data_IF_309046376182
#
_entry.id   IF_309046376182
#
_cell.length_a   1.000
_cell.length_b   1.000
_cell.length_c   1.000
_cell.angle_alpha   90.00
_cell.angle_beta   90.00
_cell.angle_gamma   90.00
#
_symmetry.space_group_name_H-M   'P 1'
#
loop_
_entity.id
_entity.type
_entity.pdbx_description
1 polymer ?
#
# COMPACT_ATOMS: atom_id res chain seq x y z
N UNK A 1 30.50 -8.29 -21.34
CA UNK A 1 29.55 -8.41 -22.93
C UNK A 1 27.91 -7.79 -22.09
N UNK A 2 27.55 -7.13 -23.13
CA UNK A 2 26.38 -6.34 -23.01
C UNK A 2 25.47 -7.46 -22.22
N UNK A 3 24.85 -7.75 -21.86
CA UNK A 3 23.43 -8.81 -21.48
C UNK A 3 22.81 -7.51 -22.37
N UNK A 4 22.43 -8.64 -23.55
CA UNK A 4 21.21 -8.08 -24.78
C UNK A 4 19.79 -9.23 -23.86
N UNK A 5 19.48 -8.91 -22.96
CA UNK A 5 18.53 -9.19 -22.19
C UNK A 5 17.58 -8.92 -23.26
N UNK A 6 16.81 -10.23 -23.30
CA UNK A 6 15.47 -9.78 -24.11
C UNK A 6 14.58 -8.98 -23.15
N UNK A 7 14.46 -7.49 -24.10
CA UNK A 7 13.04 -6.75 -23.39
C UNK A 7 12.15 -7.27 -23.40
N UNK A 8 10.96 -7.13 -22.30
CA UNK A 8 10.17 -7.59 -21.66
C UNK A 8 9.02 -7.14 -23.56
N UNK A 9 8.28 -8.46 -23.54
CA UNK A 9 6.99 -8.08 -24.73
C UNK A 9 6.22 -6.69 -24.41
N UNK A 10 5.25 -6.93 -25.17
CA UNK A 10 3.98 -6.05 -25.07
C UNK A 10 2.99 -6.55 -24.33
N UNK A 11 2.64 -7.89 -23.82
CA UNK A 11 1.92 -8.64 -23.15
C UNK A 11 2.36 -9.03 -21.88
N UNK A 12 3.78 -8.51 -21.16
CA UNK A 12 4.43 -8.45 -19.86
C UNK A 12 4.03 -6.93 -19.50
N UNK A 13 3.89 -5.89 -20.40
CA UNK A 13 3.96 -4.75 -19.37
C UNK A 13 2.02 -4.03 -19.41
N UNK A 14 1.58 -4.95 -20.34
CA UNK A 14 -0.24 -4.67 -20.33
C UNK A 14 -0.56 -6.27 -18.62
N UNK A 15 0.06 -7.25 -18.86
CA UNK A 15 -0.75 -8.14 -17.91
C UNK A 15 -0.13 -7.98 -16.63
N UNK A 16 0.96 -8.14 -16.61
CA UNK A 16 1.78 -7.97 -15.24
C UNK A 16 2.09 -6.71 -14.46
N UNK A 17 2.26 -5.83 -15.45
CA UNK A 17 2.22 -4.43 -14.89
C UNK A 17 1.24 -3.37 -15.08
N UNK A 18 -0.05 -3.74 -15.62
CA UNK A 18 -1.23 -3.03 -16.21
C UNK A 18 -0.86 -1.46 -16.78
N UNK A 19 0.19 -1.69 -17.65
CA UNK A 19 0.48 -0.59 -18.43
C UNK A 19 0.74 -0.41 -20.08
N UNK A 20 -0.57 0.23 -20.49
CA UNK A 20 -0.29 -0.03 -21.52
C UNK A 20 0.89 0.68 -22.20
N UNK A 21 1.82 -0.51 -23.14
CA UNK A 21 2.80 0.11 -23.34
C UNK A 21 2.97 0.26 -24.92
N UNK A 22 2.24 -0.04 -25.84
CA UNK A 22 2.54 0.29 -27.29
C UNK A 22 2.92 1.50 -27.64
N UNK A 23 1.63 2.29 -27.06
CA UNK A 23 1.97 3.67 -27.74
C UNK A 23 3.50 4.38 -27.19
N UNK A 24 4.12 3.91 -26.03
CA UNK A 24 5.07 4.78 -25.69
C UNK A 24 6.05 3.72 -26.75
N UNK A 25 6.06 2.34 -26.51
CA UNK A 25 7.11 2.04 -27.70
C UNK A 25 7.23 2.05 -29.09
N UNK A 26 5.59 2.61 -30.04
CA UNK A 26 5.95 3.45 -31.14
C UNK A 26 6.06 4.89 -30.90
N UNK A 27 6.13 5.70 -29.64
CA UNK A 27 6.96 7.11 -29.53
C UNK A 27 8.46 6.49 -29.81
N UNK A 28 9.15 5.23 -29.46
CA UNK A 28 10.23 5.35 -29.05
C UNK A 28 11.00 5.38 -30.21
N UNK A 29 10.19 4.99 -31.32
CA UNK A 29 11.15 4.71 -32.94
C UNK A 29 11.30 6.14 -33.30
N UNK A 30 10.19 7.21 -32.72
CA UNK A 30 10.36 8.24 -33.26
C UNK A 30 12.24 9.34 -32.77
N UNK A 31 12.68 9.57 -33.46
CA UNK A 31 14.28 10.30 -32.78
C UNK A 31 13.85 11.19 -32.48
N UNK A 32 12.76 12.49 -33.01
CA UNK A 32 12.29 13.88 -32.56
C UNK A 32 12.07 13.23 -30.82
N UNK A 33 11.07 12.49 -30.73
CA UNK A 33 10.62 12.17 -29.48
C UNK A 33 12.20 11.62 -28.66
N UNK A 34 12.81 10.72 -29.11
CA UNK A 34 13.95 10.24 -28.22
C UNK A 34 14.63 11.14 -27.84
N UNK A 35 15.05 11.98 -28.87
CA UNK A 35 15.74 13.70 -28.41
C UNK A 35 15.25 14.05 -27.67
N UNK A 36 13.91 14.47 -27.69
CA UNK A 36 12.91 15.38 -26.36
C UNK A 36 13.29 14.70 -25.18
N UNK A 37 13.03 13.10 -25.16
CA UNK A 37 13.53 12.44 -24.03
C UNK A 37 14.60 12.36 -23.51
N UNK A 38 15.58 11.85 -23.73
CA UNK A 38 16.94 12.29 -23.38
C UNK A 38 17.03 13.35 -22.65
N UNK A 39 16.63 14.63 -23.23
CA UNK A 39 16.59 15.86 -22.93
C UNK A 39 15.77 16.10 -21.56
N UNK A 40 14.52 15.58 -21.16
CA UNK A 40 14.17 15.74 -20.32
C UNK A 40 14.62 15.21 -18.77
N UNK A 41 16.00 14.17 -19.25
CA UNK A 41 15.99 13.75 -18.04
C UNK A 41 17.17 14.35 -16.87
N UNK A 42 16.66 14.00 -16.25
CA UNK A 42 17.44 14.21 -14.81
C UNK A 42 19.40 14.02 -14.46
N UNK A 43 19.86 14.67 -13.49
CA UNK A 43 21.26 14.23 -13.75
C UNK A 43 21.52 13.05 -13.04
N UNK A 44 20.87 12.16 -12.01
CA UNK A 44 20.88 10.90 -11.71
C UNK A 44 20.53 9.85 -12.74
N UNK A 45 19.08 9.90 -13.44
CA UNK A 45 18.74 9.36 -14.88
C UNK A 45 20.00 9.07 -15.51
N UNK A 46 20.66 10.12 -16.10
CA UNK A 46 21.45 10.30 -17.36
C UNK A 46 22.69 9.78 -16.25
N UNK A 47 22.89 9.41 -15.60
CA UNK A 47 24.11 9.24 -14.84
C UNK A 47 23.81 7.46 -14.83
N UNK A 48 23.24 7.10 -14.45
CA UNK A 48 22.40 6.03 -14.35
C UNK A 48 23.07 5.37 -15.82
N UNK A 49 22.43 5.57 -16.60
CA UNK A 49 21.73 5.00 -18.03
C UNK A 49 23.16 4.99 -18.82
N UNK A 50 23.56 5.96 -18.68
CA UNK A 50 25.44 6.03 -18.62
C UNK A 50 26.08 4.90 -18.57
N UNK A 51 26.33 4.96 -16.94
CA UNK A 51 26.72 3.67 -16.53
C UNK A 51 26.09 2.40 -17.14
N UNK A 52 25.09 1.89 -17.31
CA UNK A 52 24.40 0.84 -17.47
C UNK A 52 24.75 0.56 -18.78
N UNK A 53 24.94 1.76 -19.83
CA UNK A 53 25.38 1.16 -21.05
C UNK A 53 27.15 1.42 -21.34
N UNK A 54 27.56 1.42 -20.21
CA UNK A 54 29.09 1.09 -20.59
C UNK A 54 29.85 2.02 -21.27
N UNK A 55 29.59 3.50 -20.98
CA UNK A 55 29.66 4.62 -21.54
C UNK A 55 31.24 5.02 -20.77
N UNK A 56 32.02 5.57 -21.78
CA UNK A 56 33.35 6.47 -21.16
C UNK A 56 33.15 7.55 -20.01
N UNK A 57 32.95 7.36 -18.82
CA UNK A 57 33.08 8.33 -17.76
C UNK A 57 33.36 9.73 -18.05
N UNK A 58 31.77 10.36 -17.94
CA UNK A 58 32.55 11.94 -18.08
C UNK A 58 31.62 12.67 -17.26
N UNK A 59 32.29 13.85 -16.34
CA UNK A 59 31.49 14.47 -14.92
C UNK A 59 30.44 15.45 -15.99
N UNK A 60 30.39 15.89 -17.01
CA UNK A 60 28.93 16.97 -17.51
C UNK A 60 27.98 16.37 -17.68
N UNK A 61 26.91 16.45 -16.97
CA UNK A 61 25.66 15.91 -17.59
C UNK A 61 25.71 16.77 -18.88
N UNK A 62 26.12 17.84 -19.23
CA UNK A 62 25.54 17.66 -20.85
C UNK A 62 26.28 16.93 -22.03
N UNK A 63 27.55 16.82 -21.41
CA UNK A 63 28.20 15.58 -22.41
C UNK A 63 27.49 14.06 -22.10
N UNK A 64 27.47 13.46 -21.20
CA UNK A 64 26.15 12.20 -21.16
C UNK A 64 25.00 12.23 -21.61
N UNK A 65 24.25 13.20 -21.89
CA UNK A 65 22.87 13.76 -22.51
C UNK A 65 23.20 13.36 -24.63
N UNK A 66 24.72 13.93 -24.74
CA UNK A 66 24.98 13.98 -25.98
C UNK A 66 25.74 12.46 -26.32
N UNK A 67 26.21 11.87 -25.37
CA UNK A 67 26.94 10.17 -25.67
C UNK A 67 25.07 9.40 -25.72
N UNK A 68 24.11 9.63 -24.52
CA UNK A 68 22.94 8.81 -25.15
C UNK A 68 22.37 8.79 -26.13
N UNK A 69 22.18 10.33 -27.19
CA UNK A 69 21.70 10.69 -28.05
C UNK A 69 22.47 9.88 -29.14
N UNK A 70 23.57 9.69 -29.22
CA UNK A 70 24.12 8.68 -29.73
C UNK A 70 24.01 7.57 -29.87
N UNK A 71 23.12 6.85 -29.03
CA UNK A 71 22.60 5.36 -28.89
C UNK A 71 21.31 5.18 -28.96
N UNK A 72 20.33 5.50 -29.40
CA UNK A 72 18.56 5.66 -29.51
C UNK A 72 18.49 4.46 -29.42
N UNK A 73 19.03 3.53 -30.09
CA UNK A 73 18.42 1.56 -30.11
C UNK A 73 18.67 1.53 -28.71
N UNK A 74 20.02 1.51 -27.69
CA UNK A 74 19.61 0.88 -26.73
C UNK A 74 18.76 1.73 -25.58
N UNK A 75 18.27 3.18 -26.14
CA UNK A 75 17.33 3.53 -24.89
C UNK A 75 15.92 3.32 -25.27
N UNK A 76 15.69 2.71 -26.36
CA UNK A 76 14.22 2.68 -26.34
C UNK A 76 13.42 1.98 -25.46
N UNK A 77 14.22 0.72 -24.84
CA UNK A 77 13.84 -0.27 -24.04
C UNK A 77 13.70 0.78 -22.59
N UNK A 78 14.19 1.63 -22.34
CA UNK A 78 13.72 2.45 -21.12
C UNK A 78 12.87 3.60 -20.60
N UNK A 79 12.30 4.01 -21.89
CA UNK A 79 11.15 4.69 -22.12
C UNK A 79 9.98 4.38 -21.39
N UNK A 80 8.86 2.80 -21.64
CA UNK A 80 8.46 2.23 -21.10
C UNK A 80 8.82 2.31 -19.51
N UNK A 81 9.73 2.47 -18.49
CA UNK A 81 10.10 1.89 -17.54
C UNK A 81 10.01 3.49 -17.31
N UNK A 82 10.42 4.34 -18.00
CA UNK A 82 10.18 5.92 -17.17
C UNK A 82 8.36 6.22 -17.00
N UNK A 83 7.93 5.33 -18.05
CA UNK A 83 6.17 5.97 -17.79
C UNK A 83 5.83 4.42 -16.76
N UNK A 84 6.34 3.92 -16.52
CA UNK A 84 6.06 2.97 -15.30
C UNK A 84 6.12 3.68 -13.79
N UNK A 85 7.72 4.16 -13.68
CA UNK A 85 7.96 4.97 -12.65
C UNK A 85 6.56 6.19 -12.07
N UNK A 86 6.26 6.94 -12.86
CA UNK A 86 5.73 8.18 -12.53
C UNK A 86 4.37 7.65 -11.93
N UNK A 87 4.10 6.36 -11.92
CA UNK A 87 2.51 6.02 -10.73
C UNK A 87 3.40 5.06 -9.40
N UNK A 88 4.65 4.87 -9.39
CA UNK A 88 4.99 4.38 -8.27
C UNK A 88 5.32 5.34 -7.13
N UNK A 89 5.15 4.53 -5.74
CA UNK A 89 5.84 4.79 -4.42
C UNK A 89 6.67 4.87 -4.74
N UNK A 90 7.63 6.07 -4.19
CA UNK A 90 9.02 5.89 -4.05
C UNK A 90 9.30 5.24 -3.03
N UNK A 91 8.57 5.10 -1.43
CA UNK A 91 9.45 4.22 -0.78
C UNK A 91 9.01 2.58 -1.13
N UNK A 92 8.03 2.08 -1.86
CA UNK A 92 7.74 1.11 -2.76
C UNK A 92 9.60 0.97 -3.36
N UNK A 93 9.51 1.63 -4.15
CA UNK A 93 10.96 1.34 -4.91
C UNK A 93 12.44 1.67 -4.42
N UNK A 94 12.10 2.46 -3.54
CA UNK A 94 13.69 2.49 -2.53
C UNK A 94 13.79 0.81 -2.15
N UNK A 95 12.44 0.48 -0.80
CA UNK A 95 12.81 -0.54 -0.45
C UNK A 95 12.99 -1.71 -1.10
N UNK A 96 12.30 -1.99 -2.34
CA UNK A 96 12.82 -3.25 -3.64
C UNK A 96 14.28 -2.90 -3.67
N UNK A 97 14.80 -1.78 -4.20
CA UNK A 97 16.15 -1.38 -4.84
C UNK A 97 17.27 -1.72 -3.91
N UNK A 98 16.96 -1.33 -1.71
CA UNK A 98 17.69 -1.80 -1.09
C UNK A 98 17.82 -2.76 -1.02
N UNK A 99 16.99 -3.73 -1.33
CA UNK A 99 17.21 -5.23 -1.58
C UNK A 99 17.68 -6.29 -2.48
N UNK A 100 18.49 -5.52 -3.55
CA UNK A 100 18.47 -5.95 -4.86
C UNK A 100 19.59 -5.35 -5.53
N UNK A 101 19.96 -3.94 -5.48
CA UNK A 101 21.14 -3.33 -6.30
C UNK A 101 22.14 -3.02 -5.32
N UNK A 102 23.51 -3.29 -5.67
CA UNK A 102 24.46 -2.87 -5.43
C UNK A 102 24.63 -1.10 -4.59
N UNK A 103 25.86 -1.04 -3.42
CA UNK A 103 25.58 0.48 -3.20
C UNK A 103 25.89 1.39 -4.14
N UNK A 104 26.80 0.90 -4.93
CA UNK A 104 27.29 1.77 -6.10
C UNK A 104 26.29 2.00 -7.08
N UNK A 105 26.23 1.41 -7.39
CA UNK A 105 24.64 1.65 -7.89
C UNK A 105 23.27 2.49 -7.44
N UNK A 106 23.01 2.43 -5.99
CA UNK A 106 22.25 3.58 -5.49
C UNK A 106 22.70 4.29 -5.44
N UNK A 107 24.03 4.54 -5.02
CA UNK A 107 24.57 6.06 -5.03
C UNK A 107 24.48 7.03 -6.42
N UNK A 108 24.49 6.33 -7.66
CA UNK A 108 24.47 7.04 -8.89
C UNK A 108 22.81 7.30 -8.87
N UNK A 109 21.88 6.68 -8.36
CA UNK A 109 20.57 7.00 -8.22
C UNK A 109 19.93 8.22 -7.14
N UNK A 110 21.35 8.88 -6.66
CA UNK A 110 21.11 9.77 -5.31
C UNK A 110 20.69 11.05 -6.42
N UNK A 111 20.06 11.97 -5.94
CA UNK A 111 20.25 13.52 -6.12
C UNK A 111 21.23 14.61 -5.71
N UNK A 112 21.23 15.99 -6.11
CA UNK A 112 21.58 16.78 -5.17
C UNK A 112 21.79 16.93 -3.76
N UNK A 113 20.42 16.83 -2.97
CA UNK A 113 20.33 16.52 -1.77
C UNK A 113 19.98 14.73 -1.09
N UNK A 114 20.94 14.00 -1.52
CA UNK A 114 20.99 13.16 -1.09
C UNK A 114 19.61 12.18 -1.52
N UNK A 115 18.67 12.61 -2.11
CA UNK A 115 17.42 11.87 -2.19
C UNK A 115 17.53 10.73 -3.29
N UNK A 116 16.93 10.09 -3.24
CA UNK A 116 16.68 8.93 -4.27
C UNK A 116 15.68 9.35 -5.37
N UNK A 117 16.59 9.40 -6.54
CA UNK A 117 15.47 9.61 -7.60
C UNK A 117 15.01 8.35 -8.54
N UNK A 118 13.38 8.23 -8.28
CA UNK A 118 12.74 6.92 -8.37
C UNK A 118 12.52 6.33 -9.88
N UNK A 119 13.20 7.49 -10.69
CA UNK A 119 13.14 6.33 -12.19
C UNK A 119 14.47 6.33 -12.61
N UNK A 120 15.43 6.95 -11.70
CA UNK A 120 17.05 6.00 -11.83
C UNK A 120 17.44 4.65 -11.34
N UNK A 121 16.41 4.56 -10.18
CA UNK A 121 16.25 3.26 -9.49
C UNK A 121 15.68 2.42 -10.26
N UNK A 122 14.50 2.50 -10.93
CA UNK A 122 14.01 1.64 -11.76
C UNK A 122 14.56 1.46 -13.19
N UNK A 123 15.67 2.04 -13.64
CA UNK A 123 16.31 1.74 -14.65
C UNK A 123 17.22 0.69 -14.30
N UNK A 124 17.85 1.08 -12.99
CA UNK A 124 18.53 0.29 -12.50
C UNK A 124 18.03 -1.10 -12.37
N UNK A 125 17.02 -1.51 -11.18
CA UNK A 125 16.36 -1.91 -11.49
C UNK A 125 15.93 -2.95 -12.80
N UNK A 126 15.80 -2.60 -13.51
CA UNK A 126 15.17 -3.23 -14.88
C UNK A 126 15.89 -3.32 -15.44
N UNK A 127 17.61 -3.20 -15.87
CA UNK A 127 18.81 -3.31 -16.23
C UNK A 127 19.03 -4.56 -15.66
N UNK A 128 19.40 -4.77 -13.96
CA UNK A 128 19.62 -5.70 -13.66
C UNK A 128 18.98 -7.08 -13.82
N UNK A 129 17.58 -6.96 -13.56
CA UNK A 129 16.49 -8.27 -13.95
C UNK A 129 15.29 -7.61 -14.30
N UNK A 130 14.64 -7.32 -15.33
CA UNK A 130 13.31 -6.98 -15.43
C UNK A 130 12.03 -7.74 -15.08
N UNK A 131 12.40 -9.16 -14.58
CA UNK A 131 11.35 -9.58 -14.34
C UNK A 131 11.25 -9.30 -13.22
N UNK A 132 11.41 -8.24 -11.74
CA UNK A 132 11.68 -7.93 -10.62
C UNK A 132 10.63 -6.62 -10.68
N UNK A 133 10.46 -6.38 -11.74
CA UNK A 133 9.48 -5.06 -11.74
C UNK A 133 7.83 -5.20 -11.26
N UNK A 134 7.59 -6.41 -11.68
CA UNK A 134 6.08 -6.79 -11.26
C UNK A 134 6.25 -7.27 -9.36
N UNK A 135 7.12 -6.86 -8.83
CA UNK A 135 7.30 -6.86 -7.23
C UNK A 135 7.74 -6.04 -7.07
N UNK A 136 8.23 -4.86 -7.69
CA UNK A 136 7.73 -3.63 -7.45
C UNK A 136 6.30 -3.16 -7.39
N UNK A 137 5.63 -3.73 -8.54
CA UNK A 137 4.26 -3.16 -8.82
C UNK A 137 3.84 -3.47 -7.52
N UNK A 138 3.52 -4.91 -6.86
CA UNK A 138 3.11 -5.52 -5.76
C UNK A 138 3.38 -4.50 -4.54
N UNK A 139 4.80 -4.20 -4.31
CA UNK A 139 5.20 -3.49 -2.78
C UNK A 139 4.20 -2.00 -3.06
N UNK A 140 3.82 -1.65 -4.43
CA UNK A 140 3.50 0.05 -5.00
C UNK A 140 1.71 -0.23 -4.60
N UNK A 141 1.36 -1.55 -4.74
CA UNK A 141 -0.17 -1.74 -3.96
C UNK A 141 -0.38 -1.73 -2.73
N UNK A 142 0.83 -2.76 -2.22
CA UNK A 142 1.17 -2.33 -0.61
C UNK A 142 0.92 -1.45 0.23
N UNK A 143 1.56 -0.53 -0.36
CA UNK A 143 1.64 0.95 -0.04
C UNK A 143 1.12 1.56 -0.33
N UNK A 144 -0.29 1.63 -1.07
CA UNK A 144 -1.52 2.70 -1.27
C UNK A 144 -2.54 1.87 -0.73
N UNK A 145 -2.49 0.58 -1.07
CA UNK A 145 -3.84 0.26 -0.33
C UNK A 145 -4.39 0.29 1.21
N UNK A 146 -5.10 0.24 1.64
CA UNK A 146 -5.98 0.00 3.19
C UNK A 146 -5.85 -1.71 3.31
N UNK A 147 -6.25 -2.08 4.51
CA UNK A 147 -6.36 -3.06 5.26
C UNK A 147 -7.58 -3.76 5.70
N UNK A 148 -8.45 -4.70 5.81
CA UNK A 148 -9.02 -4.98 6.98
C UNK A 148 -8.52 -6.37 7.36
N UNK A 149 -8.13 -5.91 8.77
CA UNK A 149 -8.20 -7.21 9.67
C UNK A 149 -9.10 -8.23 9.87
N UNK A 150 -8.45 -9.37 9.87
CA UNK A 150 -9.01 -10.45 10.04
C UNK A 150 -8.42 -11.55 10.60
N UNK A 151 -8.90 -12.44 11.60
CA UNK A 151 -8.90 -13.03 12.93
C UNK A 151 -9.19 -14.89 12.33
N UNK A 152 -8.84 -15.91 12.72
CA UNK A 152 -9.30 -16.90 12.88
C UNK A 152 -10.85 -17.02 14.17
N UNK A 153 -11.69 -17.11 13.86
CA UNK A 153 -12.73 -17.14 15.72
C UNK A 153 -11.99 -18.52 16.24
N UNK A 154 -11.85 -19.60 15.21
CA UNK A 154 -10.87 -20.51 16.62
C UNK A 154 -9.63 -21.30 15.84
N UNK A 155 -8.86 -20.16 16.18
CA UNK A 155 -7.39 -20.73 15.59
C UNK A 155 -6.75 -22.30 15.56
N UNK A 156 -6.46 -23.41 15.02
CA UNK A 156 -6.14 -24.82 14.33
C UNK A 156 -5.02 -24.59 15.45
N UNK A 157 -4.48 -25.76 16.14
CA UNK A 157 -3.20 -25.81 16.73
C UNK A 157 -2.39 -25.62 15.36
N UNK A 158 -1.22 -25.10 15.44
CA UNK A 158 0.35 -24.60 14.36
C UNK A 158 0.35 -26.49 13.92
N UNK A 159 0.46 -26.62 12.84
CA UNK A 159 0.51 -27.66 11.97
C UNK A 159 2.45 -27.73 11.92
N UNK A 160 2.76 -28.50 11.69
CA UNK A 160 4.47 -29.11 11.45
C UNK A 160 5.18 -28.49 10.40
N UNK A 161 4.03 -28.20 9.16
CA UNK A 161 4.24 -27.88 7.46
C UNK A 161 3.73 -26.23 7.72
N UNK A 162 5.25 -25.56 7.32
CA UNK A 162 5.10 -24.09 7.21
C UNK A 162 4.22 -23.54 6.42
N UNK A 163 3.46 -22.45 6.58
CA UNK A 163 2.43 -21.73 5.71
C UNK A 163 3.14 -21.51 4.54
N UNK A 164 4.82 -21.08 4.63
CA UNK A 164 5.26 -20.80 3.49
C UNK A 164 5.60 -22.24 2.38
N UNK A 165 5.79 -23.57 2.72
CA UNK A 165 5.86 -24.47 1.87
C UNK A 165 4.61 -24.70 1.32
N UNK A 166 3.74 -24.34 2.22
CA UNK A 166 1.69 -24.76 1.84
C UNK A 166 1.85 -23.48 0.72
N UNK A 167 2.24 -22.03 0.40
CA UNK A 167 1.96 -21.42 -0.38
C UNK A 167 2.63 -21.63 -1.43
N UNK A 168 4.00 -22.36 -1.75
CA UNK A 168 4.89 -22.29 -2.63
C UNK A 168 4.61 -23.58 -3.30
N UNK A 169 4.29 -24.93 -2.68
CA UNK A 169 3.83 -25.75 -3.43
C UNK A 169 2.63 -25.60 -4.81
N UNK A 170 2.59 -26.18 -5.56
CA UNK A 170 1.90 -25.73 -7.13
C UNK A 170 -0.21 -25.64 -6.62
N UNK A 171 -0.07 -26.21 -5.42
CA UNK A 171 -1.20 -26.12 -4.34
C UNK A 171 -2.19 -25.11 -4.45
N UNK A 172 -1.38 -23.82 -4.68
CA UNK A 172 -2.30 -22.79 -4.53
C UNK A 172 -3.10 -22.27 -5.88
N UNK A 173 -2.39 -22.08 -6.92
CA UNK A 173 -3.11 -22.53 -7.86
C UNK A 173 -4.53 -23.06 -7.96
N UNK A 174 -4.12 -24.62 -7.80
CA UNK A 174 -5.44 -25.58 -7.39
C UNK A 174 -6.22 -25.42 -7.16
N UNK A 175 -6.32 -24.63 -5.95
CA UNK A 175 -6.68 -23.99 -4.24
C UNK A 175 -7.85 -22.90 -5.41
N UNK A 176 -7.54 -22.13 -6.03
CA UNK A 176 -7.81 -20.60 -6.68
C UNK A 176 -8.98 -21.10 -8.07
N UNK A 177 -8.45 -22.53 -8.54
CA UNK A 177 -9.09 -23.37 -9.35
C UNK A 177 -10.38 -24.02 -9.17
N UNK A 178 -10.26 -24.57 -7.80
CA UNK A 178 -11.41 -24.84 -7.01
C UNK A 178 -12.46 -24.36 -6.74
N UNK A 179 -11.98 -23.43 -5.73
CA UNK A 179 -12.47 -21.84 -5.57
C UNK A 179 -13.59 -21.47 -6.71
N UNK A 180 -13.65 -20.63 -7.59
CA UNK A 180 -13.68 -20.22 -8.89
C UNK A 180 -14.76 -21.82 -9.14
N UNK A 181 -14.30 -22.83 -9.18
CA UNK A 181 -15.43 -23.86 -10.01
C UNK A 181 -16.38 -24.10 -8.94
N UNK A 182 -16.56 -23.93 -7.49
CA UNK A 182 -17.54 -24.05 -6.47
C UNK A 182 -18.37 -22.83 -6.59
N UNK A 183 -17.90 -21.39 -7.00
CA UNK A 183 -18.56 -20.30 -6.87
C UNK A 183 -19.04 -20.42 -8.23
N UNK A 184 -18.82 -20.15 -9.09
CA UNK A 184 -19.32 -20.97 -10.59
C UNK A 184 -19.95 -19.49 -11.17
N UNK A 185 -19.51 -18.47 -11.00
CA UNK A 185 -19.81 -16.84 -11.14
C UNK A 185 -19.41 -16.54 -13.06
N UNK A 186 -18.61 -17.49 -13.57
CA UNK A 186 -17.60 -17.23 -14.32
C UNK A 186 -16.06 -16.56 -14.72
N UNK A 187 -16.30 -15.96 -13.41
CA UNK A 187 -14.79 -15.29 -13.26
C UNK A 187 -13.53 -16.04 -12.38
N UNK A 188 -12.33 -15.67 -13.38
CA UNK A 188 -11.41 -16.21 -12.70
C UNK A 188 -10.44 -16.04 -11.54
N UNK A 189 -9.74 -16.61 -10.34
CA UNK A 189 -8.33 -16.12 -10.18
C UNK A 189 -7.29 -16.53 -10.61
N UNK A 190 -6.28 -15.58 -10.41
CA UNK A 190 -4.92 -15.56 -11.35
C UNK A 190 -4.15 -15.20 -10.27
N UNK A 191 -3.09 -16.37 -9.46
CA UNK A 191 -1.94 -15.88 -8.47
C UNK A 191 -1.21 -15.44 -9.33
N UNK A 192 -0.37 -13.82 -8.88
CA UNK A 192 0.52 -13.53 -9.67
C UNK A 192 1.55 -13.36 -8.86
N UNK A 193 1.32 -13.57 -7.60
CA UNK A 193 2.97 -13.87 -6.30
C UNK A 193 2.53 -13.76 -5.28
N UNK A 194 3.86 -14.39 -4.58
CA UNK A 194 3.80 -14.88 -3.69
C UNK A 194 5.18 -14.08 -2.45
N UNK A 195 5.28 -13.09 -2.19
CA UNK A 195 6.32 -12.37 -1.16
C UNK A 195 6.39 -12.45 -0.04
N UNK A 196 7.58 -13.28 0.67
CA UNK A 196 7.53 -13.43 2.24
C UNK A 196 8.04 -12.26 2.73
N UNK A 197 7.40 -11.84 3.54
CA UNK A 197 8.46 -10.44 4.45
C UNK A 197 8.16 -10.71 5.93
N UNK A 198 8.92 -10.70 6.78
CA UNK A 198 9.32 -10.86 8.04
C UNK A 198 8.25 -11.38 8.45
N UNK A 199 8.70 -13.11 8.38
CA UNK A 199 8.07 -14.13 8.95
C UNK A 199 6.16 -14.08 8.17
N UNK A 200 5.99 -13.05 7.55
CA UNK A 200 4.57 -13.24 6.68
C UNK A 200 4.30 -13.52 5.22
N UNK A 201 3.20 -13.77 4.95
CA UNK A 201 3.40 -13.81 3.01
C UNK A 201 2.26 -13.42 2.69
N UNK A 202 2.56 -12.27 1.86
CA UNK A 202 1.88 -11.94 0.83
C UNK A 202 1.80 -12.38 -0.22
N UNK A 203 0.13 -12.87 -0.82
CA UNK A 203 -0.18 -13.07 -1.70
C UNK A 203 -1.31 -12.36 -2.65
N UNK A 204 -0.79 -12.29 -3.77
CA UNK A 204 -1.86 -11.35 -4.50
C UNK A 204 -2.56 -12.24 -5.69
N UNK A 205 -3.38 -11.81 -6.12
CA UNK A 205 -4.14 -12.91 -6.90
C UNK A 205 -5.18 -11.82 -7.73
N UNK A 206 -4.96 -11.64 -8.76
CA UNK A 206 -6.12 -10.90 -9.59
C UNK A 206 -7.22 -11.56 -10.26
N UNK A 207 -8.42 -11.11 -9.82
CA UNK A 207 -9.32 -11.64 -10.46
C UNK A 207 -10.35 -10.91 -11.20
N UNK A 208 -11.24 -11.41 -12.08
CA UNK A 208 -11.84 -10.80 -12.88
C UNK A 208 -13.07 -10.17 -12.03
N UNK A 209 -13.66 -8.96 -12.00
CA UNK A 209 -14.62 -8.33 -10.86
C UNK A 209 -15.79 -8.03 -11.23
N UNK A 210 -16.23 -6.98 -12.08
CA UNK A 210 -17.26 -6.04 -12.98
C UNK A 210 -16.94 -6.31 -14.56
N UNK A 211 -17.84 -6.73 -14.86
CA UNK A 211 -18.00 -6.29 -16.76
C UNK A 211 -17.77 -4.75 -16.58
N UNK A 212 -17.00 -4.69 -17.85
CA UNK A 212 -16.38 -3.27 -17.62
C UNK A 212 -16.35 -2.73 -19.01
N UNK A 213 -15.65 -1.76 -19.39
CA UNK A 213 -15.37 -1.07 -21.02
C UNK A 213 -14.32 -1.25 -20.72
N UNK A 214 -13.21 -2.11 -21.68
CA UNK A 214 -11.47 -1.69 -21.46
C UNK A 214 -11.05 -1.18 -22.60
N UNK A 215 -10.32 0.11 -22.72
CA UNK A 215 -9.89 0.61 -23.20
C UNK A 215 -8.49 -0.43 -23.74
N UNK A 216 -8.70 -1.19 -25.00
CA UNK A 216 -7.37 -1.77 -25.75
C UNK A 216 -6.89 -0.86 -26.74
N UNK A 217 -5.75 0.43 -26.86
CA UNK A 217 -5.16 0.16 -27.95
C UNK A 217 -6.03 2.04 -28.30
N UNK A 218 -7.43 1.60 -28.77
CA UNK A 218 -8.00 3.01 -29.15
C UNK A 218 -9.47 1.93 -29.25
N UNK A 219 -9.80 1.10 -29.10
CA UNK A 219 -11.17 0.27 -29.51
C UNK A 219 -11.61 -0.07 -27.45
N UNK A 220 -13.22 -0.46 -27.34
CA UNK A 220 -13.54 -0.36 -25.81
C UNK A 220 -14.22 -1.28 -26.37
N UNK A 221 -13.23 -2.84 -25.83
CA UNK A 221 -13.73 -4.32 -26.09
C UNK A 221 -14.86 -4.50 -24.02
N UNK A 222 -15.84 -5.15 -24.56
CA UNK A 222 -16.39 -5.57 -23.21
C UNK A 222 -15.75 -7.03 -22.46
N UNK A 223 -15.23 -6.58 -21.34
CA UNK A 223 -14.63 -7.69 -20.74
C UNK A 223 -14.66 -7.61 -19.35
N UNK A 224 -13.73 -7.88 -18.11
CA UNK A 224 -13.83 -7.63 -16.84
C UNK A 224 -13.08 -7.05 -16.76
N UNK A 225 -13.02 -6.16 -15.47
CA UNK A 225 -11.87 -4.70 -15.04
C UNK A 225 -11.74 -5.83 -13.55
N UNK A 226 -10.29 -6.14 -13.73
CA UNK A 226 -9.81 -6.90 -12.83
C UNK A 226 -9.71 -5.75 -11.73
N UNK A 227 -9.70 -6.83 -10.66
CA UNK A 227 -9.41 -6.29 -9.30
C UNK A 227 -8.70 -7.15 -8.67
N UNK A 228 -7.29 -6.62 -7.99
CA UNK A 228 -6.39 -6.87 -7.10
C UNK A 228 -7.03 -7.35 -5.66
N UNK A 229 -6.52 -8.81 -5.32
CA UNK A 229 -7.05 -8.96 -4.06
C UNK A 229 -5.81 -9.60 -3.24
N UNK A 230 -5.51 -8.99 -2.58
CA UNK A 230 -4.02 -8.74 -1.45
C UNK A 230 -4.19 -9.48 -0.23
N UNK A 231 -3.58 -10.45 0.02
CA UNK A 231 -4.27 -11.40 1.36
C UNK A 231 -2.69 -11.37 2.06
N UNK A 232 -2.58 -11.42 3.27
CA UNK A 232 -1.34 -11.04 3.95
C UNK A 232 -2.09 -11.55 5.28
N UNK A 233 -0.64 -12.77 4.93
CA UNK A 233 -1.20 -14.42 5.80
C UNK A 233 -0.16 -13.50 7.33
N UNK A 234 -0.15 -13.76 8.55
CA UNK A 234 0.53 -13.44 9.54
C UNK A 234 0.32 -14.30 10.62
N UNK A 235 1.36 -14.90 11.26
CA UNK A 235 1.04 -16.02 12.77
C UNK A 235 0.81 -17.09 11.92
N UNK A 236 1.24 -17.50 11.01
CA UNK A 236 0.76 -19.11 10.33
C UNK A 236 -0.81 -19.15 10.22
N UNK A 237 -0.98 -17.92 9.18
CA UNK A 237 -2.52 -18.26 9.20
C UNK A 237 -3.45 -17.90 10.13
N UNK A 238 -3.14 -17.84 11.58
CA UNK A 238 -4.01 -17.46 12.42
C UNK A 238 -4.81 -16.23 12.34
N UNK A 239 -4.21 -15.36 11.43
CA UNK A 239 -4.21 -13.94 10.92
C UNK A 239 -4.31 -13.87 9.79
N UNK A 240 -5.05 -12.63 8.88
CA UNK A 240 -4.95 -12.36 7.50
C UNK A 240 -5.50 -10.82 7.58
N UNK A 241 -4.49 -10.19 6.83
CA UNK A 241 -4.82 -8.66 6.23
C UNK A 241 -5.55 -8.76 4.91
N UNK A 242 -6.46 -8.13 4.32
CA UNK A 242 -7.05 -7.93 3.26
C UNK A 242 -6.92 -6.92 2.92
N UNK A 243 -6.31 -6.92 1.24
CA UNK A 243 -7.10 -5.62 0.44
C UNK A 243 -7.51 -6.36 -0.57
N UNK A 244 -8.61 -5.66 -1.03
CA UNK A 244 -9.56 -5.75 -2.24
C UNK A 244 -10.63 -4.74 -2.48
N UNK A 245 -10.99 -4.48 -3.77
CA UNK A 245 -12.13 -3.96 -3.91
C UNK A 245 -13.77 -4.73 -3.37
N UNK A 246 -13.78 -5.80 -3.59
CA UNK A 246 -15.00 -6.87 -3.48
C UNK A 246 -15.27 -6.85 -1.86
N UNK A 247 -16.22 -7.02 -1.25
CA UNK A 247 -16.52 -6.74 -0.22
C UNK A 247 -16.24 -8.67 0.39
N UNK A 248 -17.03 -9.28 -0.23
CA UNK A 248 -16.86 -11.04 0.44
C UNK A 248 -15.98 -11.68 -0.07
N UNK A 249 -15.63 -11.89 -1.64
CA UNK A 249 -15.19 -12.70 -2.03
C UNK A 249 -13.41 -13.02 -1.82
N UNK A 250 -13.00 -11.95 -1.42
CA UNK A 250 -11.28 -12.09 -0.82
C UNK A 250 -11.40 -12.08 0.75
N UNK A 251 -12.53 -12.75 1.40
CA UNK A 251 -12.58 -13.09 2.85
C UNK A 251 -12.72 -14.64 2.43
N UNK A 252 -13.79 -14.93 1.67
CA UNK A 252 -14.22 -16.54 1.26
C UNK A 252 -12.98 -16.77 0.61
N UNK A 253 -12.35 -16.21 -0.75
CA UNK A 253 -11.02 -17.22 -1.01
C UNK A 253 -9.89 -17.43 0.51
N UNK A 254 -9.59 -15.74 1.49
CA UNK A 254 -8.70 -16.66 2.68
C UNK A 254 -8.96 -17.69 3.40
N UNK A 255 -10.68 -17.91 3.88
CA UNK A 255 -11.08 -18.87 4.54
C UNK A 255 -10.95 -20.22 3.66
N UNK A 256 -11.28 -20.49 2.35
CA UNK A 256 -10.48 -21.33 1.67
C UNK A 256 -9.30 -21.89 1.48
N UNK A 257 -8.52 -20.98 1.78
CA UNK A 257 -7.02 -20.90 1.43
C UNK A 257 -6.41 -21.77 2.93
N UNK A 258 -7.20 -20.51 4.20
CA UNK A 258 -6.56 -21.53 5.60
C UNK A 258 -7.48 -22.59 5.37
N UNK A 259 -8.42 -22.93 5.33
CA UNK A 259 -9.42 -24.46 5.41
C UNK A 259 -8.45 -25.30 4.88
N UNK A 260 -7.60 -25.24 3.21
CA UNK A 260 -7.11 -26.12 3.19
C UNK A 260 -5.75 -26.51 3.66
N UNK A 261 -4.79 -25.23 4.21
CA UNK A 261 -3.72 -25.32 4.89
C UNK A 261 -4.15 -26.15 6.30
N UNK A 262 -4.89 -25.71 6.97
CA UNK A 262 -5.71 -26.43 8.51
C UNK A 262 -5.73 -27.79 8.39
N UNK A 263 -6.47 -28.30 7.09
CA UNK A 263 -6.99 -29.51 6.70
C UNK A 263 -8.76 -29.77 7.27
N UNK A 264 -9.08 -28.41 8.10
CA UNK A 264 -10.22 -28.57 8.53
C UNK A 264 -11.24 -27.23 8.14
N UNK A 265 -12.39 -27.10 8.13
CA UNK A 265 -13.15 -25.55 7.97
C UNK A 265 -12.71 -24.54 8.86
N UNK A 266 -12.22 -23.39 8.29
CA UNK A 266 -12.01 -22.41 9.38
C UNK A 266 -12.73 -20.94 8.62
N UNK A 267 -12.60 -19.76 9.51
CA UNK A 267 -13.39 -18.78 9.43
C UNK A 267 -12.98 -17.53 9.69
N UNK A 268 -12.65 -16.79 9.22
CA UNK A 268 -11.86 -15.45 9.38
C UNK A 268 -13.29 -14.28 9.80
N UNK A 269 -12.54 -13.95 10.93
CA UNK A 269 -14.25 -12.73 11.21
C UNK A 269 -13.34 -11.25 11.17
N UNK A 270 -13.89 -10.34 11.69
CA UNK A 270 -12.91 -9.21 11.62
C UNK A 270 -12.42 -9.18 13.10
N UNK A 271 -10.83 -8.47 12.61
CA UNK A 271 -10.46 -8.40 14.32
C UNK A 271 -11.14 -7.18 14.83
N UNK A 272 -11.39 -7.47 16.31
CA UNK A 272 -11.93 -6.42 17.36
C UNK A 272 -11.34 -6.39 18.89
N UNK A 273 -10.20 -6.47 18.87
CA UNK A 273 -8.98 -5.60 19.42
C UNK A 273 -10.07 -4.23 20.10
N UNK A 274 -10.22 -4.63 21.36
CA UNK A 274 -10.81 -3.37 22.24
C UNK A 274 -9.48 -2.39 23.13
N UNK A 275 -9.89 -1.05 23.04
CA UNK A 275 -9.20 -0.46 23.82
C UNK A 275 -10.48 0.03 24.55
N UNK A 276 -9.78 0.25 26.09
CA UNK A 276 -10.54 0.56 27.47
C UNK A 276 -11.29 2.18 27.00
N UNK A 277 -12.22 3.19 27.76
CA UNK A 277 -12.43 4.08 27.77
C UNK A 277 -11.18 4.98 28.66
N UNK A 278 -10.98 4.47 29.70
CA UNK A 278 -9.87 4.71 30.91
C UNK A 278 -8.50 5.49 29.86
N UNK A 279 -8.28 4.41 28.82
CA UNK A 279 -7.21 4.39 27.94
C UNK A 279 -7.11 5.89 26.77
N UNK A 280 -8.45 5.92 26.12
CA UNK A 280 -9.13 6.96 25.32
C UNK A 280 -8.91 8.39 26.20
N UNK A 281 -9.50 8.20 27.50
CA UNK A 281 -9.52 9.48 28.10
C UNK A 281 -8.12 9.99 28.36
N UNK A 282 -7.19 9.07 28.89
CA UNK A 282 -6.34 9.31 28.79
C UNK A 282 -5.25 10.15 28.15
N UNK A 283 -5.47 9.16 26.68
CA UNK A 283 -4.72 9.86 25.38
C UNK A 283 -5.97 11.40 24.95
N UNK A 284 -6.94 11.49 24.71
CA UNK A 284 -7.87 12.82 25.14
C UNK A 284 -7.35 13.87 25.58
N UNK A 285 -6.75 13.71 26.85
CA UNK A 285 -6.42 14.52 27.61
C UNK A 285 -5.14 14.74 27.56
N UNK A 286 -4.20 14.14 27.30
CA UNK A 286 -2.99 14.68 26.41
C UNK A 286 -2.89 15.37 25.58
N UNK A 287 -3.93 14.97 24.76
CA UNK A 287 -4.40 15.67 23.16
C UNK A 287 -4.62 17.08 23.24
N UNK A 288 -5.66 17.42 24.24
CA UNK A 288 -6.55 18.58 24.58
C UNK A 288 -5.27 19.58 25.49
N UNK A 289 -4.23 18.71 26.12
CA UNK A 289 -3.06 19.82 26.82
C UNK A 289 -2.02 20.11 25.90
N UNK A 290 -1.78 19.44 24.15
CA UNK A 290 -0.52 19.92 23.58
C UNK A 290 1.00 18.69 24.42
N UNK A 291 0.49 17.44 25.19
CA UNK A 291 1.14 16.62 25.89
C UNK A 291 1.58 15.15 25.46
N UNK A 292 0.64 15.39 24.43
CA UNK A 292 0.80 13.70 23.33
C UNK A 292 2.34 14.07 22.79
N UNK A 293 3.12 13.61 23.34
CA UNK A 293 4.12 13.30 22.18
C UNK A 293 4.06 12.60 20.20
N UNK A 294 4.76 13.33 19.34
CA UNK A 294 4.90 12.94 18.71
C UNK A 294 3.31 13.26 17.76
N UNK A 295 2.21 13.58 18.59
CA UNK A 295 0.75 13.74 17.97
C UNK A 295 0.04 15.31 18.25
N UNK A 296 -0.81 15.85 17.34
CA UNK A 296 -1.23 16.93 17.51
C UNK A 296 -2.61 16.95 17.14
N UNK A 297 -3.39 17.59 17.98
CA UNK A 297 -4.86 17.21 17.67
C UNK A 297 -5.44 18.43 16.84
N UNK A 298 -5.99 18.41 15.99
CA UNK A 298 -6.52 19.32 14.94
C UNK A 298 -7.65 19.48 14.20
N UNK A 299 -8.47 18.44 14.54
CA UNK A 299 -10.18 18.28 14.78
C UNK A 299 -10.52 17.30 15.54
N UNK A 300 -11.63 17.39 16.62
CA UNK A 300 -12.66 16.65 17.20
C UNK A 300 -13.95 17.39 16.28
N UNK A 301 -14.59 15.84 16.29
CA UNK A 301 -15.97 15.95 15.84
C UNK A 301 -16.61 15.15 17.23
N UNK A 302 -17.75 15.62 17.82
CA UNK A 302 -18.73 15.46 18.77
C UNK A 302 -20.31 15.30 17.83
N UNK A 303 -21.11 14.31 18.89
CA UNK A 303 -22.47 14.22 18.57
C UNK A 303 -23.27 14.60 19.87
N UNK A 304 -24.25 15.53 19.75
CA UNK A 304 -25.02 15.29 21.29
C UNK A 304 -24.34 15.95 22.46
N UNK A 305 -23.37 16.25 22.25
CA UNK A 305 -22.56 16.88 23.58
C UNK A 305 -21.71 18.30 23.19
N UNK A 306 -21.10 19.55 24.15
CA UNK A 306 -22.23 19.04 25.34
C UNK A 306 -23.47 20.03 25.72
N UNK A 307 -23.90 20.46 24.39
CA UNK A 307 -25.20 21.16 24.65
C UNK A 307 -26.60 19.88 24.05
N UNK A 308 -27.54 19.81 24.95
CA UNK A 308 -28.32 18.96 24.68
C UNK A 308 -29.43 19.69 23.39
N UNK A 309 -29.71 18.47 22.85
CA UNK A 309 -30.57 18.33 21.24
C UNK A 309 -29.54 19.44 20.48
N UNK A 310 -28.23 19.86 20.70
CA UNK A 310 -26.94 20.15 19.29
C UNK A 310 -27.08 19.31 18.36
N UNK A 311 -26.95 20.37 16.95
CA UNK A 311 -26.63 19.30 15.96
C UNK A 311 -25.40 19.19 16.15
N UNK A 312 -24.49 18.15 15.46
CA UNK A 312 -22.67 17.57 15.23
C UNK A 312 -22.00 19.04 15.95
N UNK A 313 -21.14 18.51 16.40
CA UNK A 313 -20.13 19.91 16.86
C UNK A 313 -18.85 19.54 15.79
N UNK A 314 -18.15 20.22 14.88
CA UNK A 314 -16.75 20.03 14.74
C UNK A 314 -15.70 21.66 14.50
N UNK A 315 -14.85 21.30 15.72
CA UNK A 315 -13.71 22.00 16.13
C UNK A 315 -13.11 21.42 15.23
N UNK A 316 -12.25 22.77 14.10
CA UNK A 316 -11.08 22.27 13.34
C UNK A 316 -10.10 23.53 13.14
N UNK A 317 -8.94 22.79 12.75
CA UNK A 317 -8.04 24.13 12.37
C UNK A 317 -7.36 23.32 10.89
N UNK A 318 -6.46 24.23 10.25
CA UNK A 318 -6.08 23.71 9.22
C UNK A 318 -4.55 23.05 9.91
N UNK A 319 -4.40 24.16 10.33
CA UNK A 319 -2.54 24.06 10.75
C UNK A 319 -2.29 24.44 12.24
N UNK A 320 -1.53 23.73 12.57
CA UNK A 320 -1.43 24.04 14.12
C UNK A 320 -2.01 23.01 14.95
N UNK A 321 -2.23 23.23 16.55
CA UNK A 321 -3.24 22.62 17.46
C UNK A 321 -4.32 23.63 17.65
N UNK A 322 -5.77 22.59 17.93
CA UNK A 322 -6.98 23.01 18.67
C UNK A 322 -6.82 22.97 20.19
N UNK A 323 -6.17 22.35 20.68
CA UNK A 323 -6.16 22.06 22.19
C UNK A 323 -6.18 23.56 22.87
N UNK A 324 -5.91 24.87 22.48
CA UNK A 324 -6.23 25.88 23.25
C UNK A 324 -7.76 26.24 22.97
N UNK A 325 -8.36 26.38 21.92
CA UNK A 325 -9.52 26.26 21.71
C UNK A 325 -10.62 25.09 22.05
N UNK A 326 -10.16 24.04 22.08
CA UNK A 326 -10.76 23.07 23.25
C UNK A 326 -11.02 23.71 25.00
N UNK A 327 -9.55 23.93 25.45
CA UNK A 327 -9.91 24.62 26.78
C UNK A 327 -10.74 25.83 26.90
N UNK A 328 -10.96 26.34 25.63
CA UNK A 328 -11.07 27.87 26.18
C UNK A 328 -13.15 27.67 26.01
N UNK A 329 -13.35 26.56 25.03
CA UNK A 329 -15.11 26.09 25.02
C UNK A 329 -14.85 24.71 26.19
N UNK A 330 -14.22 24.26 26.68
CA UNK A 330 -15.11 23.34 27.84
C UNK A 330 -14.96 24.09 28.74
N UNK A 331 -14.44 25.26 29.23
CA UNK A 331 -14.70 26.31 30.42
C UNK A 331 -16.33 27.23 30.12
N UNK A 332 -16.35 27.27 29.12
CA UNK A 332 -17.64 27.95 28.49
C UNK A 332 -18.88 26.96 28.28
N UNK A 333 -18.76 25.89 27.85
CA UNK A 333 -20.04 24.84 27.52
C UNK A 333 -20.04 23.79 28.36
N UNK A 334 -18.73 23.32 29.11
CA UNK A 334 -18.43 21.71 29.39
C UNK A 334 -17.77 20.83 28.76
N UNK A 335 -17.54 20.01 29.38
CA UNK A 335 -16.27 18.66 28.88
C UNK A 335 -16.95 18.42 27.55
N UNK A 336 -15.81 17.99 26.22
CA UNK A 336 -16.29 17.60 25.26
C UNK A 336 -15.14 15.95 24.99
N UNK A 337 -14.12 16.07 25.90
CA UNK A 337 -12.59 15.28 25.91
C UNK A 337 -13.38 14.06 27.20
N UNK A 338 -13.90 14.77 27.89
CA UNK A 338 -14.52 13.69 29.02
C UNK A 338 -15.27 12.37 28.50
N UNK A 339 -15.97 12.95 27.65
CA UNK A 339 -16.62 11.90 27.06
C UNK A 339 -16.45 11.03 25.70
N UNK A 340 -16.25 9.72 25.95
CA UNK A 340 -15.37 9.12 24.74
C UNK A 340 -17.02 8.82 23.69
N UNK A 341 -17.56 8.28 24.57
CA UNK A 341 -19.10 7.80 23.67
C UNK A 341 -19.91 8.83 22.60
N UNK A 342 -19.58 10.28 23.07
CA UNK A 342 -20.05 10.80 22.17
C UNK A 342 -19.08 11.66 21.34
N UNK A 343 -17.88 11.22 21.23
CA UNK A 343 -16.87 11.37 20.26
C UNK A 343 -16.89 10.66 18.80
N UNK A 344 -17.31 11.02 18.10
CA UNK A 344 -17.17 10.50 16.61
C UNK A 344 -16.21 10.43 16.22
N UNK A 345 -15.28 11.25 15.70
CA UNK A 345 -13.59 10.88 15.62
C UNK A 345 -12.97 12.33 16.05
N UNK A 346 -11.59 12.02 15.89
CA UNK A 346 -11.34 13.17 15.96
C UNK A 346 -9.83 13.03 14.82
N UNK A 347 -9.23 14.38 14.33
CA UNK A 347 -8.11 13.97 13.28
C UNK A 347 -6.79 14.79 14.39
N UNK A 348 -5.71 14.06 14.07
CA UNK A 348 -4.19 14.08 14.71
C UNK A 348 -3.14 14.07 13.64
N UNK A 349 -2.04 15.34 13.46
CA UNK A 349 -1.22 15.63 12.92
C UNK A 349 -0.25 14.15 13.10
N UNK A 350 0.46 13.26 12.83
CA UNK A 350 1.43 11.99 13.36
C UNK A 350 2.51 12.67 12.49
N UNK A 351 3.79 13.10 12.51
CA UNK A 351 4.99 13.09 11.73
C UNK A 351 4.14 13.94 10.61
N UNK A 352 3.72 15.22 10.69
CA UNK A 352 3.11 15.76 9.73
C UNK A 352 1.91 15.58 8.95
N UNK A 353 1.23 14.76 9.00
CA UNK A 353 -0.07 13.61 8.19
C UNK A 353 -1.02 13.67 9.20
N UNK A 354 -1.88 14.48 8.31
CA UNK A 354 -3.20 14.29 9.25
C UNK A 354 -3.41 12.94 9.07
N UNK A 355 -4.10 12.27 10.53
CA UNK A 355 -4.64 10.93 10.48
C UNK A 355 -6.04 10.92 10.97
N UNK A 356 -7.06 10.42 10.87
CA UNK A 356 -8.46 10.43 11.13
C UNK A 356 -8.50 9.24 12.43
N UNK A 357 -8.99 9.39 13.55
CA UNK A 357 -9.38 8.64 14.56
C UNK A 357 -11.05 8.13 14.69
N UNK A 358 -11.37 7.15 14.78
CA UNK A 358 -12.82 7.05 15.01
C UNK A 358 -13.05 6.11 16.18
N UNK A 359 -13.81 6.46 17.27
CA UNK A 359 -14.16 5.46 18.11
C UNK A 359 -15.32 5.01 17.88
N UNK A 360 -15.46 3.47 17.84
CA UNK A 360 -16.86 3.08 17.67
C UNK A 360 -16.75 1.80 19.50
N UNK A 361 -17.78 2.62 19.95
CA UNK A 361 -18.12 1.87 21.03
C UNK A 361 -19.17 0.45 20.91
N UNK A 362 -18.52 -0.21 21.42
CA UNK A 362 -19.35 -2.14 21.71
C UNK A 362 -20.61 -2.29 22.07
N UNK A 363 -21.23 -2.57 21.56
CA UNK A 363 -22.97 -2.55 21.52
C UNK A 363 -22.72 -3.54 23.14
N UNK A 364 -21.79 -4.43 23.53
CA UNK A 364 -22.24 -5.44 24.35
C UNK A 364 -21.31 -4.45 25.85
N UNK A 365 -20.56 -3.95 25.50
CA UNK A 365 -20.26 -3.23 26.65
C UNK A 365 -19.66 -1.55 26.48
N UNK A 366 -20.09 -0.65 27.46
CA UNK A 366 -19.87 0.75 27.53
C UNK A 366 -18.83 1.25 27.50
N UNK A 367 -17.75 0.11 28.25
CA UNK A 367 -16.16 0.98 28.60
C UNK A 367 -15.56 0.25 27.45
N UNK A 368 -16.14 -0.63 26.29
CA UNK A 368 -14.89 -0.72 25.30
C UNK A 368 -15.32 -0.27 24.22
N UNK A 369 -14.39 -0.36 23.25
CA UNK A 369 -14.40 0.95 22.06
C UNK A 369 -13.67 0.01 21.32
N UNK A 370 -13.75 -0.04 19.96
CA UNK A 370 -12.62 -0.47 18.78
C UNK A 370 -12.44 0.97 18.50
N UNK A 371 -11.23 1.27 18.29
CA UNK A 371 -10.58 2.43 17.71
C UNK A 371 -10.10 2.25 16.16
N UNK A 372 -10.31 3.07 15.34
CA UNK A 372 -10.07 2.55 13.84
C UNK A 372 -9.59 4.34 13.31
N UNK A 373 -8.49 3.67 12.51
CA UNK A 373 -7.58 4.94 11.83
C UNK A 373 -7.77 5.23 10.09
N UNK A 374 -7.97 6.28 9.88
CA UNK A 374 -7.93 6.52 8.32
C UNK A 374 -6.54 5.94 7.90
N UNK A 375 -6.01 5.09 6.95
CA UNK A 375 -4.67 4.25 6.57
C UNK A 375 -4.27 5.18 5.32
N UNK A 376 -5.31 5.52 4.24
CA UNK A 376 -4.59 5.93 3.49
C UNK A 376 -3.86 7.22 3.13
N UNK A 377 -3.20 8.01 4.16
CA UNK A 377 -2.81 8.75 4.68
C UNK A 377 -1.38 8.39 4.74
N UNK A 378 -0.76 7.23 5.05
CA UNK A 378 0.16 6.84 5.92
C UNK A 378 0.57 5.40 4.44
N UNK A 379 2.21 5.07 4.50
CA UNK A 379 2.46 4.26 3.38
C UNK A 379 2.18 2.85 4.55
N UNK A 380 2.50 1.81 3.95
CA UNK A 380 2.75 0.71 4.77
C UNK A 380 3.62 0.85 5.76
N UNK A 381 4.81 1.14 5.67
CA UNK A 381 6.00 0.95 6.76
C UNK A 381 5.08 1.69 8.12
N UNK A 382 4.79 3.30 7.62
CA UNK A 382 4.31 4.24 8.46
C UNK A 382 3.17 4.00 9.23
N UNK A 383 2.20 2.61 9.08
CA UNK A 383 1.11 2.47 9.05
C UNK A 383 1.60 1.39 10.31
N UNK A 384 2.32 0.63 10.19
CA UNK A 384 3.06 0.30 11.00
C UNK A 384 3.54 0.40 12.20
N UNK A 385 4.18 1.81 11.53
CA UNK A 385 5.11 2.01 13.29
C UNK A 385 3.86 2.95 14.09
N UNK A 386 2.80 3.64 13.35
CA UNK A 386 1.46 4.18 13.91
C UNK A 386 1.08 3.96 14.76
N UNK A 387 0.83 2.11 14.69
CA UNK A 387 -0.13 1.06 15.24
C UNK A 387 1.14 1.02 16.36
N UNK A 388 2.45 0.67 16.22
CA UNK A 388 3.37 0.42 17.11
C UNK A 388 3.20 1.52 18.57
N UNK A 389 2.95 2.46 17.71
CA UNK A 389 3.59 3.89 18.30
C UNK A 389 2.00 4.18 19.52
N UNK A 390 1.11 3.68 18.83
CA UNK A 390 -0.17 3.90 19.96
C UNK A 390 -0.66 2.65 20.84
N UNK A 391 0.15 1.86 20.77
CA UNK A 391 0.10 0.71 21.41
C UNK A 391 1.14 0.70 22.34
N UNK A 392 2.64 0.87 22.00
CA UNK A 392 3.31 1.11 23.29
C UNK A 392 3.54 2.50 24.11
N UNK A 393 3.00 3.67 23.84
CA UNK A 393 2.81 4.42 23.93
C UNK A 393 1.88 4.95 24.89
N UNK A 394 0.72 4.38 24.32
CA UNK A 394 -0.68 5.05 24.66
C UNK A 394 -1.71 3.85 25.33
N UNK A 395 -1.38 2.51 24.89
CA UNK A 395 -1.85 1.13 24.88
C UNK A 395 -2.83 0.60 24.63
N UNK A 396 -3.16 1.92 23.40
CA UNK A 396 -4.23 1.88 22.68
C UNK A 396 -3.95 1.18 20.92
N UNK A 397 -4.86 -0.04 21.72
CA UNK A 397 -5.01 -0.33 19.82
C UNK A 397 -5.60 0.02 18.84
N UNK A 398 -5.27 0.04 17.90
CA UNK A 398 -5.84 0.89 15.97
C UNK A 398 -5.94 -0.03 15.44
N UNK A 399 -6.77 -0.28 14.57
CA UNK A 399 -7.11 -0.85 13.63
C UNK A 399 -7.76 -0.70 12.06
N UNK A 400 -7.23 -0.59 11.08
CA UNK A 400 -7.00 0.58 9.70
C UNK A 400 -8.91 0.64 9.81
N UNK A 401 -9.33 1.51 9.17
CA UNK A 401 -10.98 1.72 8.78
C UNK A 401 -11.20 1.21 7.31
N UNK A 402 -10.24 0.84 6.46
CA UNK A 402 -10.37 0.44 5.18
C UNK A 402 -11.53 -0.02 4.57
N UNK A 403 -12.10 -1.83 5.40
CA UNK A 403 -12.83 -2.15 4.91
C UNK A 403 -13.52 -3.34 6.22
N UNK A 404 -14.56 -3.43 6.38
CA UNK A 404 -15.21 -4.57 7.24
C UNK A 404 -15.81 -5.25 6.25
N UNK A 405 -15.59 -6.76 5.88
CA UNK A 405 -16.06 -7.93 5.19
C UNK A 405 -17.36 -7.99 6.17
N UNK A 406 -18.52 -7.88 5.38
CA UNK A 406 -19.66 -8.30 5.91
C UNK A 406 -19.77 -9.61 5.72
N UNK A 407 -20.00 -10.76 6.62
CA UNK A 407 -21.19 -12.11 6.13
C UNK A 407 -22.29 -11.16 6.17
#
# INVERSE_FOLDING_TARGET
>A
MPSGGRVPDADFWENELEMPVRYWLEQAEDGRFMAGWVNGLKGPQVSVLHALLELTPVESTRQKKNDLRDKPELLKRFVPVGRFARSKSRVAVIEFAESVLALESMDLCRDGNDEFDVIALLFAIFDKNWKSLPTVFHLDKIHKSGFARMVLEKPPKRLDVSLGEFLTQTSLASHLARFDKTKNDGRISQMKSIIPRDGRYLVFIRRSERRDMLLQSTTVIHGFAPEWIILDFQEGAAKVNISSKSVSVPLEIANHIASAYFGRDVEYVNDREHSYTKQLRRLLSLLGNDKADELTLVEIAVDNGPLDGSPKIVLSRTEGSISSGIRHFEKAVGGIIEDVGHINHIKVLYRNKRVTLKFEQNDESDDEFVVRYSDHTLNEKERRLFEAFMSDSHGITILSTEKRNRR
#
